data_IF_711207528372
#
_entry.id   IF_711207528372
#
_cell.length_a   1.000
_cell.length_b   1.000
_cell.length_c   1.000
_cell.angle_alpha   90.00
_cell.angle_beta   90.00
_cell.angle_gamma   90.00
#
_symmetry.space_group_name_H-M   'P 1'
#
loop_
_entity.id
_entity.type
_entity.pdbx_description
1 polymer ?
#
# COMPACT_ATOMS: atom_id res chain seq x y z
N UNK A 1 -36.45 23.86 16.20
CA UNK A 1 -35.50 23.24 14.69
C UNK A 1 -35.61 24.38 13.83
N UNK A 2 -34.68 24.65 13.33
CA UNK A 2 -33.45 24.25 12.73
C UNK A 2 -32.37 24.46 13.21
N UNK A 3 -31.05 23.46 13.53
CA UNK A 3 -29.55 23.79 13.98
C UNK A 3 -28.93 24.37 12.70
N UNK A 4 -28.57 25.19 12.63
CA UNK A 4 -27.72 25.40 11.24
C UNK A 4 -26.36 24.90 11.22
N UNK A 5 -26.23 23.62 10.93
CA UNK A 5 -24.62 22.92 10.38
C UNK A 5 -24.02 23.89 10.13
N UNK A 6 -23.20 24.48 10.70
CA UNK A 6 -22.09 25.13 10.42
C UNK A 6 -20.98 23.94 9.64
N UNK A 7 -21.30 24.07 8.53
CA UNK A 7 -20.40 23.76 7.85
C UNK A 7 -18.90 24.92 7.84
N UNK A 8 -18.50 24.28 8.88
CA UNK A 8 -16.95 24.94 8.79
C UNK A 8 -16.17 24.66 7.50
N UNK A 9 -15.63 25.70 6.67
CA UNK A 9 -15.32 25.64 5.86
C UNK A 9 -14.05 25.25 6.33
N UNK A 10 -13.45 23.97 6.28
CA UNK A 10 -12.19 23.64 6.80
C UNK A 10 -10.72 23.86 5.70
N UNK A 11 -10.56 25.07 6.16
CA UNK A 11 -8.88 26.14 5.60
C UNK A 11 -7.93 24.86 5.56
N UNK A 12 -7.65 24.20 4.67
CA UNK A 12 -6.79 23.23 4.62
C UNK A 12 -4.98 24.36 4.95
N UNK A 13 -4.22 23.97 5.29
CA UNK A 13 -3.28 24.98 5.54
C UNK A 13 -2.65 24.32 3.47
N UNK A 14 -2.03 26.10 2.75
CA UNK A 14 -1.84 25.53 1.66
C UNK A 14 -0.92 24.24 1.43
N UNK A 15 0.03 23.83 2.46
CA UNK A 15 0.84 22.54 1.89
C UNK A 15 -0.07 21.58 2.24
N UNK A 16 -0.62 21.12 2.54
CA UNK A 16 -1.58 20.05 2.84
C UNK A 16 -2.47 20.07 1.73
N UNK A 17 -3.24 20.76 1.28
CA UNK A 17 -3.79 21.20 -0.43
C UNK A 17 -2.85 20.55 -1.43
N UNK A 18 -1.45 20.97 -1.72
CA UNK A 18 -0.80 20.81 -2.46
C UNK A 18 -0.16 19.62 -2.00
N UNK A 19 -0.20 19.02 -0.90
CA UNK A 19 0.53 17.63 -0.85
C UNK A 19 -0.65 16.68 -0.94
N UNK A 20 -2.16 16.89 -0.91
CA UNK A 20 -3.35 15.57 -1.68
C UNK A 20 -3.22 15.96 -2.84
N UNK A 21 -3.17 17.17 -3.62
CA UNK A 21 -2.70 17.40 -5.31
C UNK A 21 -1.91 16.73 -5.56
N UNK A 22 -1.24 16.33 -4.92
CA UNK A 22 0.52 15.57 -5.57
C UNK A 22 0.50 14.19 -4.95
N UNK A 23 -0.43 13.11 -4.23
CA UNK A 23 -0.56 12.08 -4.23
C UNK A 23 -1.64 11.52 -4.80
N UNK A 24 -3.00 12.48 -5.25
CA UNK A 24 -3.96 12.03 -6.50
C UNK A 24 -3.94 11.44 -7.64
N UNK A 25 -4.04 10.21 -8.46
CA UNK A 25 -3.68 9.98 -9.55
C UNK A 25 -4.32 10.56 -10.58
N UNK A 26 -3.31 10.88 -11.45
CA UNK A 26 -3.88 11.73 -12.83
C UNK A 26 -4.62 10.60 -13.56
N UNK A 27 -5.70 10.71 -13.65
CA UNK A 27 -6.88 10.27 -14.80
C UNK A 27 -7.54 9.27 -14.25
N UNK A 28 -9.06 8.84 -14.58
CA UNK A 28 -9.44 7.33 -14.15
C UNK A 28 -9.66 6.45 -15.52
N UNK A 29 -10.11 5.28 -15.58
CA UNK A 29 -10.29 4.33 -14.38
C UNK A 29 -9.70 3.41 -15.09
N UNK A 30 -8.88 2.35 -14.96
CA UNK A 30 -8.91 1.41 -15.34
C UNK A 30 -8.41 0.50 -13.73
N UNK A 31 -8.99 -0.73 -13.96
CA UNK A 31 -9.06 -1.44 -12.37
C UNK A 31 -6.92 -1.81 -12.53
N UNK A 32 -6.11 -1.16 -11.73
CA UNK A 32 -4.68 -1.77 -11.75
C UNK A 32 -4.66 -3.08 -11.42
N UNK A 33 -3.96 -3.85 -11.99
CA UNK A 33 -3.34 -5.02 -11.72
C UNK A 33 -1.56 -5.18 -10.96
N UNK A 34 -1.56 -3.89 -10.40
CA UNK A 34 -0.65 -4.02 -9.86
C UNK A 34 -0.28 -2.53 -9.67
N UNK A 35 1.08 -2.50 -8.64
CA UNK A 35 1.53 -1.30 -8.33
C UNK A 35 2.30 -0.34 -8.92
N UNK A 36 3.05 -0.60 -10.59
CA UNK A 36 3.21 0.02 -11.43
C UNK A 36 2.26 0.29 -12.15
N UNK A 37 0.97 -0.01 -12.28
CA UNK A 37 -0.05 1.12 -13.00
C UNK A 37 -0.79 2.04 -12.32
N UNK A 38 -0.28 1.85 -10.71
CA UNK A 38 -1.16 3.09 -9.86
C UNK A 38 -0.03 4.24 -9.88
N UNK A 39 1.36 4.31 -10.21
CA UNK A 39 2.20 5.35 -10.16
C UNK A 39 1.91 6.22 -11.13
N UNK A 40 0.73 6.92 -11.39
CA UNK A 40 0.60 7.90 -12.22
C UNK A 40 0.61 9.63 -11.17
N UNK A 41 0.60 9.41 -10.11
CA UNK A 41 -0.01 10.68 -9.37
C UNK A 41 2.05 11.15 -9.11
N UNK A 42 2.02 12.85 -9.10
CA UNK A 42 3.21 13.68 -9.03
C UNK A 42 4.40 13.19 -8.48
N UNK A 43 4.10 12.48 -7.40
CA UNK A 43 4.70 12.11 -6.30
C UNK A 43 5.20 10.67 -6.76
N UNK A 44 5.22 10.17 -8.06
CA UNK A 44 5.81 9.27 -8.36
C UNK A 44 6.77 9.49 -9.57
N UNK A 45 6.42 10.49 -9.99
CA UNK A 45 7.06 11.34 -11.56
C UNK A 45 8.20 12.18 -11.64
N UNK A 46 7.76 13.08 -10.16
CA UNK A 46 8.74 14.23 -9.89
C UNK A 46 9.83 13.58 -9.29
N UNK A 47 10.99 14.63 -9.31
CA UNK A 47 12.26 15.00 -8.89
C UNK A 47 11.86 13.89 -7.61
N UNK A 48 12.89 13.27 -7.18
CA UNK A 48 12.91 12.51 -5.48
C UNK A 48 13.10 13.40 -4.37
N UNK A 49 14.21 14.27 -4.42
CA UNK A 49 14.70 15.40 -3.55
C UNK A 49 13.37 16.41 -3.29
N UNK A 50 12.73 16.88 -4.53
CA UNK A 50 11.51 17.83 -4.13
C UNK A 50 10.50 16.94 -3.84
N UNK A 51 9.81 15.71 -4.21
CA UNK A 51 8.64 15.03 -3.39
C UNK A 51 8.93 14.73 -1.93
N UNK A 52 10.46 14.48 -1.18
CA UNK A 52 10.92 14.65 -0.04
C UNK A 52 11.02 15.85 0.46
N UNK A 53 10.99 16.63 0.22
CA UNK A 53 11.09 18.26 0.55
C UNK A 53 9.98 18.30 1.31
N UNK A 54 9.23 18.63 -0.14
CA UNK A 54 7.67 18.83 0.18
C UNK A 54 6.70 17.82 1.38
N UNK A 55 7.33 16.52 1.17
CA UNK A 55 6.52 15.54 2.77
C UNK A 55 7.14 16.09 3.61
N UNK A 56 8.21 16.45 4.07
CA UNK A 56 8.88 16.78 5.29
C UNK A 56 8.35 18.10 5.88
N UNK A 57 7.82 19.34 4.94
CA UNK A 57 7.26 20.72 5.02
C UNK A 57 5.62 19.98 5.36
N UNK A 58 5.43 19.15 4.90
CA UNK A 58 4.00 18.90 5.14
C UNK A 58 3.53 18.32 6.97
N UNK A 59 5.03 17.38 6.95
CA UNK A 59 4.94 16.64 8.25
C UNK A 59 4.47 15.15 7.92
N UNK A 60 4.93 14.30 9.25
CA UNK A 60 5.12 12.71 9.42
C UNK A 60 3.31 12.23 9.40
N UNK A 61 2.81 12.79 10.00
CA UNK A 61 1.58 12.08 9.95
C UNK A 61 0.53 12.56 8.46
N UNK A 62 0.95 13.03 7.61
CA UNK A 62 0.42 13.18 6.10
C UNK A 62 0.29 11.69 5.55
N UNK A 63 -0.85 11.82 4.60
CA UNK A 63 -1.03 10.31 3.81
C UNK A 63 0.08 10.19 2.69
N UNK A 64 1.00 9.03 2.43
CA UNK A 64 2.16 8.78 2.02
C UNK A 64 1.92 7.47 1.87
N UNK A 65 2.93 7.07 0.64
CA UNK A 65 3.11 5.80 0.70
C UNK A 65 4.01 5.12 1.43
N UNK A 66 4.09 3.50 1.50
CA UNK A 66 5.35 3.22 2.50
C UNK A 66 6.91 3.50 2.03
N UNK A 67 6.95 3.91 0.78
CA UNK A 67 8.10 3.74 0.25
C UNK A 67 8.74 5.51 0.28
N UNK A 68 7.85 6.11 0.55
CA UNK A 68 8.22 7.88 1.15
C UNK A 68 8.33 7.59 2.47
N UNK A 69 8.23 6.76 3.32
CA UNK A 69 8.29 6.76 4.67
C UNK A 69 9.16 6.46 4.87
N UNK A 70 9.77 5.05 4.25
CA UNK A 70 10.66 4.44 4.57
C UNK A 70 12.18 5.46 3.87
N UNK A 71 11.84 5.88 2.56
CA UNK A 71 13.00 6.62 2.45
C UNK A 71 13.58 7.93 2.99
N UNK A 72 12.02 8.54 3.71
CA UNK A 72 12.44 9.58 4.76
C UNK A 72 12.91 9.16 5.95
N UNK A 73 13.05 8.18 6.48
CA UNK A 73 13.91 7.02 7.54
C UNK A 73 15.01 6.68 7.02
N UNK A 74 15.79 7.10 5.51
CA UNK A 74 16.92 6.37 5.48
C UNK A 74 16.57 4.95 5.27
N UNK A 75 15.88 4.61 5.58
CA UNK A 75 15.73 2.53 5.46
C UNK A 75 15.90 1.96 4.06
N UNK A 76 15.31 2.88 2.65
CA UNK A 76 15.24 2.58 1.16
C UNK A 76 16.57 3.38 0.70
N UNK A 77 17.15 3.27 -0.28
CA UNK A 77 18.32 4.13 -0.82
C UNK A 77 17.25 5.28 -1.79
N UNK A 78 16.37 5.16 -2.78
CA UNK A 78 15.58 5.67 -4.10
C UNK A 78 14.39 5.04 -4.37
N UNK A 79 13.38 5.85 -4.40
CA UNK A 79 11.47 5.80 -4.95
C UNK A 79 12.42 4.64 -6.25
N UNK A 80 13.35 4.87 -6.68
CA UNK A 80 13.72 3.08 -7.96
C UNK A 80 13.61 1.94 -6.98
N UNK A 81 14.60 2.09 -6.09
CA UNK A 81 15.05 0.37 -5.31
C UNK A 81 13.48 0.46 -4.44
N UNK A 82 12.77 1.20 -4.26
CA UNK A 82 11.19 0.43 -4.03
C UNK A 82 10.48 0.31 -4.60
N UNK A 83 10.46 0.70 -6.24
CA UNK A 83 9.53 0.66 -7.39
C UNK A 83 10.37 -0.97 -7.72
N UNK A 84 11.15 -1.30 -7.52
CA UNK A 84 12.18 -2.42 -8.00
C UNK A 84 11.83 -3.50 -7.06
N UNK A 85 11.24 -3.59 -5.67
CA UNK A 85 11.10 -4.22 -4.84
C UNK A 85 9.21 -4.23 -5.16
N UNK A 86 8.46 -3.92 -5.27
CA UNK A 86 7.22 -3.82 -5.48
C UNK A 86 6.93 -4.49 -6.89
N UNK A 87 7.90 -4.41 -7.91
CA UNK A 87 7.85 -4.93 -9.46
C UNK A 87 8.68 -6.18 -8.80
N UNK A 88 8.83 -6.35 -8.26
CA UNK A 88 9.66 -7.79 -7.91
C UNK A 88 8.47 -8.70 -6.75
N UNK A 89 8.07 -7.99 -6.14
CA UNK A 89 6.85 -8.87 -5.59
C UNK A 89 5.73 -9.00 -6.50
N UNK A 90 5.49 -8.23 -7.13
CA UNK A 90 4.52 -8.43 -8.56
C UNK A 90 4.88 -9.62 -9.34
N UNK A 91 5.78 -9.55 -9.59
CA UNK A 91 6.36 -10.76 -10.41
C UNK A 91 5.96 -11.81 -10.14
N UNK A 92 6.45 -12.14 -8.78
CA UNK A 92 6.20 -13.13 -8.34
C UNK A 92 4.39 -13.51 -8.04
N UNK A 93 3.83 -12.66 -7.25
CA UNK A 93 2.64 -12.92 -6.93
C UNK A 93 1.41 -12.99 -8.13
N UNK A 94 1.79 -12.60 -9.05
CA UNK A 94 0.68 -11.97 -10.38
C UNK A 94 1.45 -13.50 -11.61
N UNK A 95 2.04 -14.02 -11.00
CA UNK A 95 2.79 -15.46 -11.51
C UNK A 95 2.12 -16.39 -11.41
N UNK A 96 1.75 -16.47 -10.04
CA UNK A 96 0.99 -17.58 -9.37
C UNK A 96 -0.91 -17.45 -9.70
N UNK A 97 -1.14 -18.79 -9.28
CA UNK A 97 -2.90 -18.90 -9.74
C UNK A 97 -3.48 -18.34 -8.29
N UNK A 98 -4.53 -17.45 -8.52
CA UNK A 98 -5.12 -17.18 -7.09
C UNK A 98 -4.89 -15.96 -6.52
N UNK A 99 -3.92 -15.32 -6.65
CA UNK A 99 -3.36 -13.75 -6.14
C UNK A 99 -4.26 -12.96 -7.16
N UNK A 100 -4.41 -12.02 -6.88
CA UNK A 100 -5.25 -10.63 -7.56
C UNK A 100 -4.67 -9.78 -6.82
N UNK A 101 -3.78 -8.07 -7.49
CA UNK A 101 -3.83 -7.26 -7.00
C UNK A 101 -5.15 -6.65 -6.54
N UNK A 102 -5.03 -5.68 -5.84
CA UNK A 102 -6.34 -4.52 -5.38
C UNK A 102 -5.80 -3.42 -5.08
N UNK A 103 -5.80 -2.13 -6.18
CA UNK A 103 -5.62 -1.16 -5.81
C UNK A 103 -6.29 -0.37 -5.41
N UNK A 104 -7.32 -0.46 -3.98
CA UNK A 104 -7.90 0.44 -3.50
C UNK A 104 -7.64 0.41 -2.19
N UNK A 105 -6.47 0.94 -2.12
CA UNK A 105 -5.79 1.13 -0.47
C UNK A 105 -6.78 2.55 -0.19
N UNK A 106 -5.97 3.00 1.16
CA UNK A 106 -6.13 4.21 1.23
C UNK A 106 -5.62 5.35 0.82
N UNK A 107 -5.65 6.53 1.54
CA UNK A 107 -5.28 7.83 0.49
C UNK A 107 -3.92 7.69 0.39
N UNK A 108 -2.63 7.50 -1.04
CA UNK A 108 -1.66 7.81 -0.47
C UNK A 108 -0.83 6.04 -0.59
N UNK A 109 -1.60 5.10 -0.42
CA UNK A 109 -1.23 3.37 -0.22
C UNK A 109 -0.91 3.27 -1.64
N UNK A 110 -0.55 1.91 -2.10
CA UNK A 110 -0.29 1.80 -2.94
C UNK A 110 -1.14 0.72 -3.17
N UNK A 111 -1.91 -0.21 -2.61
CA UNK A 111 -2.29 -1.48 -2.79
C UNK A 111 -1.66 -2.63 -2.12
N UNK A 112 -2.84 -3.98 -2.41
CA UNK A 112 -2.35 -5.11 -1.42
C UNK A 112 -2.89 -5.97 -2.75
N UNK A 113 -1.98 -7.16 -2.56
CA UNK A 113 -1.97 -8.92 -3.01
C UNK A 113 -3.10 -9.52 -1.90
N UNK A 114 -3.94 -10.03 -2.53
CA UNK A 114 -4.93 -10.60 -2.01
C UNK A 114 -5.07 -12.75 -2.64
N UNK A 115 -4.59 -13.72 -1.91
CA UNK A 115 -5.18 -14.60 -2.24
C UNK A 115 -6.23 -15.33 -1.95
N UNK A 116 -7.07 -15.27 -3.04
CA UNK A 116 -8.70 -15.60 -3.14
C UNK A 116 -9.13 -16.92 -3.08
N UNK A 117 -8.39 -18.36 -3.15
CA UNK A 117 -8.63 -19.24 -2.52
C UNK A 117 -8.42 -19.50 -1.09
N UNK A 118 -7.95 -18.93 -0.31
CA UNK A 118 -8.00 -18.34 1.20
C UNK A 118 -9.29 -18.01 1.54
N UNK A 119 -10.23 -17.13 0.84
CA UNK A 119 -11.73 -17.15 1.03
C UNK A 119 -12.52 -17.93 0.84
N UNK A 120 -12.11 -19.56 0.92
CA UNK A 120 -13.24 -20.67 0.61
C UNK A 120 -13.33 -20.93 1.70
N UNK A 121 -14.15 -20.62 2.05
CA UNK A 121 -15.10 -21.09 3.91
C UNK A 121 -16.63 -21.13 3.17
N UNK A 122 -17.33 -22.90 3.82
CA UNK A 122 -18.49 -23.38 3.98
C UNK A 122 -19.41 -22.63 4.66
N UNK A 123 -18.79 -21.87 5.35
CA UNK A 123 -19.25 -20.60 6.60
C UNK A 123 -18.56 -19.52 6.64
N UNK A 124 -19.63 -18.93 6.18
CA UNK A 124 -18.94 -16.95 6.11
C UNK A 124 -17.78 -16.52 5.87
N UNK A 125 -18.29 -14.80 5.74
CA UNK A 125 -16.90 -13.99 5.17
C UNK A 125 -15.66 -14.31 5.97
N UNK A 126 -14.56 -14.21 5.30
CA UNK A 126 -13.59 -14.38 5.68
C UNK A 126 -12.67 -13.54 5.51
N UNK A 127 -11.70 -12.76 5.96
CA UNK A 127 -10.54 -12.33 5.05
C UNK A 127 -9.44 -12.90 4.78
N UNK A 128 -9.29 -12.67 3.49
CA UNK A 128 -7.91 -13.75 2.82
C UNK A 128 -6.76 -13.08 3.00
N UNK A 129 -5.79 -14.34 2.30
CA UNK A 129 -4.41 -13.70 3.11
C UNK A 129 -3.75 -13.39 1.88
N UNK A 130 -2.76 -11.75 2.91
CA UNK A 130 -2.88 -10.44 2.30
C UNK A 130 -1.16 -10.22 2.63
N UNK A 131 -0.84 -9.85 1.50
CA UNK A 131 0.88 -9.34 1.19
C UNK A 131 0.26 -7.72 0.96
N UNK A 132 1.10 -7.17 1.65
CA UNK A 132 0.46 -5.42 1.81
C UNK A 132 2.72 -4.99 1.77
N UNK A 133 2.75 -3.86 1.53
CA UNK A 133 4.29 -2.86 1.53
C UNK A 133 4.02 -2.15 2.86
N UNK A 134 5.28 -2.46 3.53
CA UNK A 134 5.19 -1.45 4.87
C UNK A 134 6.20 -0.96 5.24
N UNK A 135 6.77 0.49 5.92
CA UNK A 135 7.85 1.17 6.10
C UNK A 135 8.00 1.09 7.47
N UNK A 136 7.24 -0.20 8.20
CA UNK A 136 7.05 -0.51 9.80
C UNK A 136 8.80 -1.62 9.78
N UNK A 137 9.37 -2.54 9.15
CA UNK A 137 10.32 -3.03 9.42
C UNK A 137 10.88 -3.45 7.98
N UNK A 138 12.34 -3.66 8.16
CA UNK A 138 13.44 -3.63 6.91
C UNK A 138 13.20 -4.22 5.93
N UNK A 139 12.32 -5.19 6.06
CA UNK A 139 11.95 -6.56 5.08
C UNK A 139 10.46 -5.75 3.69
N UNK A 140 9.90 -4.94 4.27
CA UNK A 140 9.32 -3.59 3.95
C UNK A 140 7.67 -4.75 3.28
N UNK A 141 7.38 -5.89 3.87
CA UNK A 141 6.22 -6.76 3.04
C UNK A 141 6.14 -7.15 4.27
N UNK A 142 4.80 -7.10 4.83
CA UNK A 142 3.93 -7.64 5.23
C UNK A 142 3.22 -8.81 4.61
N UNK A 143 2.77 -9.90 5.60
CA UNK A 143 1.89 -10.98 5.60
C UNK A 143 0.69 -10.87 6.32
N UNK A 144 -0.21 -10.68 6.10
CA UNK A 144 -1.15 -11.25 7.16
C UNK A 144 -2.27 -12.85 6.80
N UNK A 145 -2.00 -13.88 7.79
CA UNK A 145 -3.29 -14.87 7.45
C UNK A 145 -4.31 -14.64 6.97
N UNK A 146 -4.77 -15.75 6.29
CA UNK A 146 -6.57 -15.29 6.20
C UNK A 146 -6.75 -15.67 7.92
N UNK A 147 -7.66 -14.95 7.94
CA UNK A 147 -8.40 -15.05 8.89
C UNK A 147 -9.98 -15.08 9.58
N UNK A 148 -10.41 -15.78 10.67
CA UNK A 148 -11.63 -16.04 10.48
C UNK A 148 -12.03 -15.37 11.87
N UNK A 149 -13.23 -15.02 12.46
CA UNK A 149 -13.35 -14.49 13.56
C UNK A 149 -12.86 -13.39 15.16
N UNK A 150 -13.00 -13.52 15.81
CA UNK A 150 -12.62 -12.13 16.52
C UNK A 150 -11.49 -11.95 16.95
N UNK A 151 -10.68 -11.13 16.46
CA UNK A 151 -9.16 -11.01 16.88
C UNK A 151 -8.43 -9.64 16.27
N UNK A 152 -7.21 -9.68 16.02
CA UNK A 152 -6.50 -9.10 15.05
C UNK A 152 -5.49 -9.79 14.78
N UNK A 153 -5.49 -9.80 13.07
CA UNK A 153 -4.43 -10.02 12.40
C UNK A 153 -2.80 -9.87 12.64
N UNK A 154 -2.00 -10.47 12.79
CA UNK A 154 -0.69 -10.18 13.49
C UNK A 154 0.16 -10.29 11.95
N UNK A 155 0.44 -9.13 11.70
CA UNK A 155 1.25 -9.20 10.06
C UNK A 155 2.66 -10.02 10.34
N UNK A 156 2.97 -11.28 9.75
CA UNK A 156 4.27 -11.63 9.52
C UNK A 156 5.46 -10.62 8.77
N UNK A 157 6.40 -10.30 9.39
CA UNK A 157 7.48 -9.66 8.35
C UNK A 157 8.18 -10.58 7.62
N UNK A 158 8.27 -9.99 6.47
CA UNK A 158 8.62 -10.72 5.38
C UNK A 158 9.70 -9.94 4.26
N UNK A 159 11.07 -10.56 4.17
CA UNK A 159 11.54 -9.66 2.71
C UNK A 159 10.99 -10.48 1.27
N UNK A 160 11.16 -9.71 0.08
CA UNK A 160 10.32 -10.22 -0.80
C UNK A 160 11.68 -11.43 -1.22
N UNK A 161 12.52 -11.80 -1.23
CA UNK A 161 13.48 -12.92 -1.03
C UNK A 161 12.78 -14.37 -0.12
N UNK A 162 12.52 -14.32 1.36
CA UNK A 162 11.85 -15.31 2.13
C UNK A 162 10.56 -15.26 1.84
N UNK A 163 9.46 -14.39 0.92
CA UNK A 163 8.15 -14.30 0.33
C UNK A 163 8.34 -15.11 -0.74
N UNK A 164 9.41 -15.29 -1.32
CA UNK A 164 9.46 -16.42 -2.52
C UNK A 164 10.09 -17.88 -1.93
N UNK A 165 10.39 -17.88 -0.97
CA UNK A 165 10.95 -19.30 -0.46
C UNK A 165 10.02 -19.77 0.17
N UNK A 166 8.94 -19.15 0.75
CA UNK A 166 7.77 -19.68 1.59
C UNK A 166 6.48 -19.32 0.70
N UNK A 167 6.30 -18.80 -0.02
CA UNK A 167 4.89 -18.95 -1.02
C UNK A 167 4.24 -19.98 -0.97
N UNK A 168 4.94 -20.70 -1.52
CA UNK A 168 4.10 -22.48 -1.63
C UNK A 168 3.64 -22.71 -0.53
N UNK A 169 4.65 -23.06 0.91
CA UNK A 169 3.73 -23.50 1.80
C UNK A 169 2.58 -22.77 2.77
N UNK A 170 2.69 -21.10 2.43
CA UNK A 170 2.03 -20.22 2.72
C UNK A 170 0.53 -20.10 1.93
N UNK A 171 0.24 -20.75 0.50
CA UNK A 171 -0.77 -21.13 -0.28
C UNK A 171 -1.14 -22.43 0.25
N UNK A 172 -0.67 -23.47 0.60
CA UNK A 172 -0.84 -24.81 1.26
C UNK A 172 -1.93 -24.55 2.48
N UNK A 173 -1.61 -23.85 3.19
CA UNK A 173 -2.31 -23.50 4.43
C UNK A 173 -3.01 -22.39 4.76
N UNK A 174 -3.29 -21.76 3.08
CA UNK A 174 -4.23 -20.46 3.72
C UNK A 174 -5.83 -21.46 3.34
#
# INVERSE_FOLDING_TARGET
MPRQRDHALRVEPMLALEWSHAIEAAGGVGVADSPAQTRRAWIHRADEQQVLALFRAVGPDAPAPWWLRALDRGRIASRAAAFALEDEVTRLLGSRPGWVFVPWATEGEVGYWEFVPSESGVYGPAEPTTVQFTDRHPGFVDLLPAHRGPGQRQPIEFTPAELREQIEDLENIA
#
